data_IF_953004956424
#
_entry.id   IF_953004956424
#
_cell.length_a   1.000
_cell.length_b   1.000
_cell.length_c   1.000
_cell.angle_alpha   90.00
_cell.angle_beta   90.00
_cell.angle_gamma   90.00
#
_symmetry.space_group_name_H-M   'P 1'
#
loop_
_entity.id
_entity.type
_entity.pdbx_description
1 polymer ?
#
# COMPACT_ATOMS: atom_id res chain seq x y z
N UNK A 1 -1.82 -15.05 -10.69
CA UNK A 1 -2.89 -15.37 -10.90
C UNK A 1 -3.82 -14.23 -10.03
N UNK A 2 -3.50 -14.35 -8.26
CA UNK A 2 -4.95 -13.07 -8.29
C UNK A 2 -5.19 -12.14 -8.89
N UNK A 3 -4.61 -11.56 -9.65
CA UNK A 3 -4.58 -10.09 -10.25
C UNK A 3 -5.35 -10.77 -11.30
N UNK A 4 -5.37 -11.40 -11.88
CA UNK A 4 -5.48 -11.60 -12.92
C UNK A 4 -7.40 -12.16 -13.06
N UNK A 5 -7.01 -12.75 -12.06
CA UNK A 5 -8.68 -13.37 -11.25
C UNK A 5 -9.51 -12.20 -11.10
N UNK A 6 -9.47 -11.41 -9.90
CA UNK A 6 -9.88 -9.88 -9.81
C UNK A 6 -10.48 -8.81 -10.64
N UNK A 7 -9.15 -9.17 -12.15
CA UNK A 7 -9.51 -8.25 -13.19
C UNK A 7 -10.93 -9.10 -13.81
N UNK A 8 -10.88 -10.09 -14.05
CA UNK A 8 -11.59 -10.85 -14.87
C UNK A 8 -13.27 -10.93 -14.53
N UNK A 9 -12.99 -11.06 -13.00
CA UNK A 9 -14.73 -10.85 -12.17
C UNK A 9 -15.15 -9.12 -12.02
N UNK A 10 -14.00 -8.09 -12.46
CA UNK A 10 -14.28 -7.03 -12.16
C UNK A 10 -14.80 -6.79 -13.88
N UNK A 11 -14.65 -7.28 -14.55
CA UNK A 11 -15.06 -6.96 -16.00
C UNK A 11 -16.06 -7.56 -16.29
N UNK A 12 -16.68 -9.06 -16.04
CA UNK A 12 -17.92 -9.92 -16.45
C UNK A 12 -19.28 -9.43 -15.30
N UNK A 13 -18.44 -9.14 -13.80
CA UNK A 13 -19.35 -8.81 -12.78
C UNK A 13 -20.06 -7.64 -12.93
N UNK A 14 -18.97 -6.38 -12.50
CA UNK A 14 -19.62 -4.94 -12.65
C UNK A 14 -19.24 -4.50 -13.91
N UNK A 15 -19.45 -4.88 -15.18
CA UNK A 15 -19.32 -3.97 -16.52
C UNK A 15 -18.62 -2.57 -16.25
N UNK A 16 -16.89 -3.04 -15.88
CA UNK A 16 -16.04 -2.07 -15.92
C UNK A 16 -15.67 -1.93 -17.43
N UNK A 17 -16.50 -0.59 -17.60
CA UNK A 17 -15.93 -0.04 -19.12
C UNK A 17 -14.56 0.27 -19.08
N UNK A 18 -13.57 -0.25 -18.85
CA UNK A 18 -12.13 0.24 -19.33
C UNK A 18 -11.48 -0.13 -20.32
N UNK A 19 -10.52 1.21 -21.17
CA UNK A 19 -10.10 0.42 -21.98
C UNK A 19 -8.71 -0.74 -21.78
N UNK A 20 -8.34 -0.86 -22.91
CA UNK A 20 -7.24 -1.84 -22.58
C UNK A 20 -5.54 -0.84 -21.91
N UNK A 21 -5.83 0.13 -22.43
CA UNK A 21 -4.55 1.05 -21.44
C UNK A 21 -4.93 0.99 -20.06
N UNK A 22 -5.73 1.46 -19.71
CA UNK A 22 -6.35 1.58 -18.45
C UNK A 22 -6.55 0.18 -17.55
N UNK A 23 -7.13 -0.92 -17.90
CA UNK A 23 -6.37 -2.09 -17.71
C UNK A 23 -5.05 -2.56 -17.23
N UNK A 24 -3.84 -2.34 -18.48
CA UNK A 24 -2.64 -2.15 -17.75
C UNK A 24 -2.14 -1.26 -17.10
N UNK A 25 -2.32 -0.23 -17.15
CA UNK A 25 -2.41 0.77 -16.17
C UNK A 25 -2.42 0.93 -14.84
N UNK A 26 -3.61 -0.05 -14.48
CA UNK A 26 -3.93 -0.41 -13.17
C UNK A 26 -2.97 -1.52 -12.83
N UNK A 27 -2.82 -2.60 -13.27
CA UNK A 27 -1.68 -3.58 -13.10
C UNK A 27 -0.60 -2.64 -12.80
N UNK A 28 -0.09 -2.23 -13.74
CA UNK A 28 1.52 -1.24 -13.89
C UNK A 28 1.29 -0.04 -11.78
N UNK A 29 0.28 0.63 -11.70
CA UNK A 29 -0.09 0.94 -11.18
C UNK A 29 -0.04 0.48 -9.55
N UNK A 30 -0.81 -0.72 -9.53
CA UNK A 30 -1.19 -1.55 -8.45
C UNK A 30 0.20 -2.48 -7.96
N UNK A 31 1.46 -3.19 -9.09
CA UNK A 31 2.04 -3.63 -8.52
C UNK A 31 3.44 -2.63 -8.46
N UNK A 32 3.74 -1.11 -8.94
CA UNK A 32 4.16 -0.22 -8.60
C UNK A 32 4.34 0.26 -6.81
N UNK A 33 3.05 -0.15 -6.54
CA UNK A 33 2.72 0.56 -5.27
C UNK A 33 2.77 -0.24 -4.20
N UNK A 34 2.72 -1.62 -4.87
CA UNK A 34 3.12 -3.02 -3.65
C UNK A 34 4.59 -3.28 -4.21
N UNK A 35 5.59 -2.93 -4.82
CA UNK A 35 6.97 -2.68 -4.86
C UNK A 35 6.88 -2.09 -3.71
N UNK A 36 6.73 -0.83 -3.92
CA UNK A 36 7.19 0.45 -2.87
C UNK A 36 6.81 0.20 -1.33
N UNK A 37 5.82 -1.13 -1.12
CA UNK A 37 5.43 -1.32 0.58
C UNK A 37 6.14 -2.46 0.41
N UNK A 38 7.28 -2.82 -0.41
CA UNK A 38 7.94 -4.58 0.51
C UNK A 38 8.51 -4.46 1.22
N UNK A 39 9.19 -3.08 1.28
CA UNK A 39 10.32 -2.98 2.63
C UNK A 39 9.31 -3.17 3.97
N UNK A 40 8.19 -2.50 3.97
CA UNK A 40 7.11 -3.04 5.60
C UNK A 40 7.19 -4.33 5.43
N UNK A 41 6.61 -5.22 4.73
CA UNK A 41 6.70 -6.98 4.87
C UNK A 41 7.95 -7.14 5.01
N UNK A 42 9.41 -7.00 4.37
CA UNK A 42 10.09 -7.07 5.02
C UNK A 42 10.82 -6.80 6.64
N UNK A 43 10.25 -5.88 6.98
CA UNK A 43 10.44 -5.41 8.10
C UNK A 43 10.13 -5.95 9.74
N UNK A 44 8.75 -6.59 9.02
CA UNK A 44 7.45 -7.37 9.97
C UNK A 44 8.34 -8.84 9.53
N UNK A 45 8.58 -9.53 8.85
CA UNK A 45 9.27 -10.48 8.54
C UNK A 45 10.87 -10.69 9.33
N UNK A 46 11.01 -9.69 10.08
CA UNK A 46 12.41 -9.75 10.98
C UNK A 46 11.89 -10.14 12.37
N UNK A 47 10.68 -10.31 12.91
CA UNK A 47 10.48 -10.82 13.82
C UNK A 47 10.37 -12.30 13.83
N UNK A 48 11.08 -12.70 15.37
CA UNK A 48 11.63 -14.14 14.65
C UNK A 48 10.45 -15.28 15.66
N UNK A 49 9.62 -14.83 16.13
CA UNK A 49 8.00 -15.73 16.75
C UNK A 49 7.13 -15.38 15.52
N UNK A 50 6.75 -16.71 15.15
CA UNK A 50 5.87 -16.66 14.12
C UNK A 50 4.50 -16.52 14.79
N UNK A 51 4.26 -16.61 16.11
CA UNK A 51 2.85 -15.93 16.65
C UNK A 51 2.61 -14.38 16.61
N UNK A 52 4.28 -13.93 16.91
CA UNK A 52 4.11 -12.40 17.72
C UNK A 52 4.20 -11.35 15.99
N UNK A 53 4.80 -12.33 14.59
CA UNK A 53 4.64 -11.69 13.44
C UNK A 53 3.20 -11.76 12.73
N UNK A 54 2.55 -12.88 13.36
CA UNK A 54 0.71 -13.26 12.47
C UNK A 54 0.20 -11.75 13.41
N UNK A 55 0.08 -11.98 14.71
CA UNK A 55 -0.18 -10.67 15.50
C UNK A 55 -0.19 -9.26 14.96
N UNK A 56 0.97 -9.02 14.75
CA UNK A 56 1.67 -7.74 14.38
C UNK A 56 1.20 -7.24 12.47
N UNK A 57 1.34 -8.23 11.87
CA UNK A 57 1.04 -8.43 10.42
C UNK A 57 -0.61 -8.14 10.38
N UNK A 58 -1.15 -9.05 10.86
CA UNK A 58 -2.67 -8.38 11.10
C UNK A 58 -3.33 -7.21 11.83
N UNK A 59 -2.79 -6.57 12.81
CA UNK A 59 -2.67 -5.76 13.13
C UNK A 59 -2.23 -4.23 12.66
N UNK A 60 -1.54 -4.62 11.68
CA UNK A 60 -0.96 -3.75 10.54
C UNK A 60 -1.62 -3.82 9.22
N UNK A 61 -2.34 -4.76 9.22
CA UNK A 61 -3.06 -4.77 7.86
C UNK A 61 -4.69 -4.38 8.19
N UNK A 62 -5.18 -4.65 9.10
CA UNK A 62 -6.22 -4.50 9.47
C UNK A 62 -6.22 -2.38 10.07
N UNK A 63 -5.34 -2.07 10.71
CA UNK A 63 -4.93 -0.85 10.82
C UNK A 63 -4.62 -0.07 9.79
N UNK A 64 -3.69 -0.02 8.79
CA UNK A 64 -3.24 0.34 7.48
C UNK A 64 -4.44 0.54 6.39
N UNK A 65 -5.76 -0.66 6.76
CA UNK A 65 -6.29 -0.74 5.54
C UNK A 65 -7.58 0.35 5.96
N UNK A 66 -8.06 0.47 7.74
CA UNK A 66 -8.39 1.61 7.64
C UNK A 66 -8.18 2.65 7.78
N UNK A 67 -7.07 2.64 8.47
CA UNK A 67 -6.65 4.91 8.06
C UNK A 67 -6.34 4.58 7.26
N UNK A 68 -5.73 3.75 5.72
CA UNK A 68 -5.38 4.39 4.75
C UNK A 68 -6.71 4.68 3.46
N UNK A 69 -7.83 4.58 4.54
CA UNK A 69 -8.88 4.91 3.72
C UNK A 69 -9.77 3.56 1.99
N UNK A 70 -8.81 2.07 2.80
CA UNK A 70 -9.26 1.48 1.23
C UNK A 70 -10.65 1.08 1.67
N UNK A 71 -10.96 0.33 3.04
CA UNK A 71 -12.06 0.00 3.94
C UNK A 71 -13.26 0.65 4.02
N UNK A 72 -12.85 1.83 4.31
CA UNK A 72 -14.05 2.74 4.47
C UNK A 72 -13.64 4.40 4.43
N UNK A 73 -14.57 5.09 3.52
CA UNK A 73 -14.39 6.32 2.96
C UNK A 73 -13.70 7.49 3.98
N UNK A 74 -12.87 8.04 3.77
CA UNK A 74 -12.50 9.28 4.95
C UNK A 74 -13.07 10.14 5.04
N UNK A 75 -13.91 10.60 4.11
CA UNK A 75 -14.62 11.30 4.21
C UNK A 75 -15.88 11.89 5.43
N UNK A 76 -16.24 10.11 5.77
CA UNK A 76 -16.81 9.68 7.23
C UNK A 76 -16.04 9.66 8.50
N UNK A 77 -14.58 10.30 8.49
CA UNK A 77 -13.75 9.98 9.22
C UNK A 77 -13.55 11.14 10.16
N UNK A 78 -13.70 11.43 11.38
CA UNK A 78 -13.73 12.98 11.89
C UNK A 78 -12.44 13.48 12.22
N UNK A 79 -12.18 14.65 11.81
CA UNK A 79 -11.29 15.72 11.10
C UNK A 79 -9.83 15.44 11.40
N UNK A 80 -10.17 14.95 12.97
CA UNK A 80 -8.28 14.75 13.62
C UNK A 80 -7.92 13.65 12.56
N UNK A 81 -8.82 12.55 12.40
CA UNK A 81 -8.50 10.59 12.12
C UNK A 81 -7.92 11.08 10.73
N UNK A 82 -9.10 11.61 9.56
CA UNK A 82 -8.42 12.00 8.16
C UNK A 82 -6.87 12.74 8.54
N UNK A 83 -6.43 13.90 8.97
CA UNK A 83 -5.21 14.22 9.14
C UNK A 83 -4.13 12.91 9.78
N UNK A 84 -3.95 12.47 10.33
CA UNK A 84 -3.60 11.04 10.60
C UNK A 84 -3.65 9.99 9.13
N UNK A 85 -4.80 9.85 8.23
CA UNK A 85 -4.87 8.86 7.45
C UNK A 85 -3.78 9.41 6.18
N UNK A 86 -4.27 10.80 6.08
CA UNK A 86 -3.30 11.34 5.08
C UNK A 86 -1.90 10.78 4.90
N UNK A 87 -1.01 10.98 6.31
CA UNK A 87 0.42 10.34 6.50
C UNK A 87 0.73 9.13 6.07
N UNK A 88 -0.38 8.27 5.96
CA UNK A 88 -0.14 6.67 6.21
C UNK A 88 0.20 6.61 4.27
N UNK A 89 1.33 5.10 4.17
CA UNK A 89 1.29 4.96 2.94
C UNK A 89 -0.13 4.40 2.28
N UNK A 90 -0.29 3.78 2.87
CA UNK A 90 -1.63 3.28 2.85
C UNK A 90 -2.71 3.90 1.18
N UNK A 91 -2.66 5.38 2.34
CA UNK A 91 -3.37 6.38 1.91
C UNK A 91 -3.10 7.06 0.47
N UNK A 92 -1.75 6.68 0.78
CA UNK A 92 -0.96 7.34 -0.69
C UNK A 92 -1.12 6.70 -2.00
N UNK A 93 -1.15 5.08 -1.43
CA UNK A 93 -1.06 4.02 -2.35
C UNK A 93 -2.53 3.97 -2.94
N UNK A 94 -3.60 4.64 -2.26
CA UNK A 94 -4.88 4.42 -2.68
C UNK A 94 -4.92 5.84 -3.90
N UNK A 95 -4.61 6.74 -3.56
CA UNK A 95 -4.37 8.00 -4.32
C UNK A 95 -3.51 8.34 -5.50
N UNK A 96 -2.59 7.16 -5.44
CA UNK A 96 -1.98 6.43 -6.54
C UNK A 96 -3.04 6.25 -7.33
N UNK A 97 -3.77 5.49 -7.59
CA UNK A 97 -4.48 4.48 -8.64
C UNK A 97 -5.37 5.51 -8.72
N UNK A 98 -6.07 6.17 -7.87
CA UNK A 98 -7.59 6.86 -8.21
C UNK A 98 -7.27 8.41 -8.77
N UNK A 99 -5.62 9.00 -8.56
CA UNK A 99 -5.59 10.36 -9.18
C UNK A 99 -5.30 9.79 -11.02
N UNK A 100 -4.68 8.86 -11.33
CA UNK A 100 -4.27 8.10 -12.19
C UNK A 100 -5.53 8.37 -13.21
N UNK A 101 -7.00 8.36 -12.67
CA UNK A 101 -7.90 8.19 -13.35
C UNK A 101 -8.86 9.34 -13.30
N UNK A 102 -8.57 10.01 -11.86
CA UNK A 102 -9.08 11.58 -12.08
C UNK A 102 -8.22 12.32 -13.25
N UNK A 103 -7.51 12.37 -13.64
CA UNK A 103 -6.59 12.61 -14.85
C UNK A 103 -5.82 14.02 -14.61
N UNK A 104 -5.49 13.52 -13.35
CA UNK A 104 -4.38 14.64 -12.14
C UNK A 104 -3.46 13.48 -11.19
N UNK A 105 -2.54 12.73 -11.93
CA UNK A 105 -1.69 11.77 -11.48
C UNK A 105 -0.77 12.39 -10.32
N UNK A 106 -1.11 11.95 -9.41
CA UNK A 106 -0.19 12.30 -7.92
C UNK A 106 0.98 12.11 -7.50
N UNK A 107 1.95 13.03 -8.19
CA UNK A 107 3.35 12.37 -8.10
C UNK A 107 4.02 13.11 -6.86
N UNK A 108 3.43 13.74 -5.77
CA UNK A 108 3.17 13.88 -4.49
C UNK A 108 3.38 12.54 -3.61
N UNK A 109 2.28 11.79 -4.10
CA UNK A 109 1.86 10.24 -3.29
C UNK A 109 3.02 9.58 -3.92
N UNK A 110 3.50 9.58 -5.05
CA UNK A 110 4.61 8.51 -5.34
C UNK A 110 5.52 8.58 -4.98
N UNK A 111 6.61 9.97 -4.51
CA UNK A 111 7.48 10.56 -4.04
C UNK A 111 7.35 10.25 -2.57
N UNK A 112 6.27 10.20 -2.02
CA UNK A 112 5.71 9.73 -0.60
C UNK A 112 6.00 8.51 -0.44
N UNK A 113 5.66 7.67 -1.02
CA UNK A 113 5.36 6.15 -1.04
C UNK A 113 6.91 5.77 -1.36
N UNK A 114 7.70 6.28 -2.25
CA UNK A 114 8.96 6.23 -2.37
C UNK A 114 10.13 6.59 -1.32
N UNK A 115 9.74 7.48 -0.76
CA UNK A 115 10.29 7.80 0.44
C UNK A 115 10.27 6.88 1.75
N UNK A 116 8.86 6.64 2.09
CA UNK A 116 8.68 5.39 3.04
C UNK A 116 9.65 4.00 2.87
N UNK A 117 9.87 3.69 1.37
CA UNK A 117 10.41 2.72 1.02
C UNK A 117 11.55 2.80 1.14
N UNK A 118 12.50 4.14 1.21
CA UNK A 118 14.19 4.11 1.52
C UNK A 118 13.58 4.40 2.51
N UNK A 119 13.42 4.70 3.54
CA UNK A 119 13.45 4.80 4.84
C UNK A 119 13.25 3.59 5.77
N UNK A 120 12.15 2.73 5.07
CA UNK A 120 12.08 1.09 5.57
C UNK A 120 13.24 0.64 5.55
N UNK A 121 13.74 0.16 4.36
CA UNK A 121 14.87 -0.19 3.55
C UNK A 121 16.04 0.24 4.43
N UNK A 122 16.61 1.58 5.18
CA UNK A 122 17.44 2.37 5.46
C UNK A 122 17.47 1.55 7.15
N UNK A 123 15.99 1.27 8.00
CA UNK A 123 15.76 0.75 9.05
C UNK A 123 16.25 -0.80 9.19
N UNK A 124 15.95 -1.55 8.21
CA UNK A 124 16.43 -2.84 7.93
C UNK A 124 17.73 -2.95 7.94
N UNK A 125 18.35 -2.20 7.09
CA UNK A 125 19.59 -2.43 7.09
C UNK A 125 20.19 -2.04 8.15
N UNK A 126 19.88 -0.89 9.09
CA UNK A 126 20.39 -0.76 10.44
C UNK A 126 20.37 -1.98 11.17
N UNK A 127 19.21 -2.54 11.28
CA UNK A 127 18.85 -3.89 12.27
C UNK A 127 19.96 -5.12 11.98
N UNK A 128 20.30 -5.26 10.61
CA UNK A 128 20.73 -6.44 10.09
C UNK A 128 22.12 -6.05 10.75
N UNK A 129 23.00 -5.06 9.94
CA UNK A 129 24.35 -4.22 10.23
C UNK A 129 24.57 -4.83 12.32
N UNK A 130 23.39 -4.65 12.89
CA UNK A 130 23.75 -4.48 14.78
C UNK A 130 23.19 -5.94 14.77
N UNK A 131 22.89 -6.85 14.17
CA UNK A 131 22.85 -8.30 14.29
C UNK A 131 23.67 -9.43 13.91
N UNK A 132 24.76 -8.44 12.71
CA UNK A 132 25.90 -9.34 11.90
C UNK A 132 27.31 -8.40 13.03
N UNK A 133 27.19 -7.74 13.95
CA UNK A 133 28.33 -7.47 14.91
C UNK A 133 28.13 -8.17 16.52
N UNK A 134 27.06 -9.03 16.51
CA UNK A 134 26.97 -9.89 17.55
C UNK A 134 27.33 -11.58 17.21
#
# INVERSE_FOLDING_TARGET
MSISVVFTVGYVVKDIQMSLVEWVMSIVLILLGTFLMLPLGILLGQIKSSETLSLFSNLCYMGLAILGGLWYPMESFPAWLQKVTKLTPTHHFLNLLVSYYDKDFSWRSLAILTGYGIILLGIIALIKKRQDVY
#
